data_IF_578809490474
#
_entry.id   IF_578809490474
#
_cell.length_a   1.000
_cell.length_b   1.000
_cell.length_c   1.000
_cell.angle_alpha   90.00
_cell.angle_beta   90.00
_cell.angle_gamma   90.00
#
_symmetry.space_group_name_H-M   'P 1'
#
loop_
_entity.id
_entity.type
_entity.pdbx_description
1 polymer ?
#
# COMPACT_ATOMS: atom_id res chain seq x y z
N UNK A 1 89.47 -12.78 1.61
CA UNK A 1 88.81 -12.48 1.49
C UNK A 1 87.11 -12.98 2.26
N UNK A 2 86.69 -12.30 3.12
CA UNK A 2 85.58 -12.01 3.83
C UNK A 2 84.95 -10.65 4.30
N UNK A 3 83.97 -10.40 2.84
CA UNK A 3 83.27 -9.15 2.79
C UNK A 3 82.07 -8.99 1.56
N UNK A 4 81.16 -10.30 1.82
CA UNK A 4 79.88 -10.69 1.08
C UNK A 4 78.96 -11.05 1.65
N UNK A 5 78.94 -11.26 2.66
CA UNK A 5 77.20 -12.07 3.22
C UNK A 5 76.40 -10.90 4.21
N UNK A 6 77.04 -10.04 4.33
CA UNK A 6 76.04 -9.04 5.14
C UNK A 6 75.22 -7.83 3.89
N UNK A 7 75.78 -7.69 2.85
CA UNK A 7 74.67 -6.71 2.10
C UNK A 7 73.87 -7.61 1.02
N UNK A 8 73.48 -9.13 1.32
CA UNK A 8 72.75 -9.71 0.68
C UNK A 8 71.28 -9.94 1.93
N UNK A 9 71.89 -9.54 3.26
CA UNK A 9 70.36 -10.24 4.24
C UNK A 9 69.72 -8.64 4.26
N UNK A 10 69.92 -7.02 4.31
CA UNK A 10 70.01 -5.94 3.84
C UNK A 10 69.15 -5.64 3.04
N UNK A 11 69.22 -5.93 1.85
CA UNK A 11 68.51 -6.14 0.33
C UNK A 11 67.37 -6.86 0.79
N UNK A 12 67.47 -8.33 1.13
CA UNK A 12 66.39 -9.00 0.77
C UNK A 12 65.41 -8.90 2.45
N UNK A 13 65.65 -7.87 3.82
CA UNK A 13 64.58 -7.04 4.43
C UNK A 13 64.08 -6.16 3.73
N UNK A 14 64.19 -5.26 3.13
CA UNK A 14 63.67 -4.02 2.20
C UNK A 14 62.85 -4.46 1.11
N UNK A 15 63.21 -5.53 0.94
CA UNK A 15 62.06 -6.28 -0.09
C UNK A 15 60.69 -7.03 0.13
N UNK A 16 60.62 -7.20 1.96
CA UNK A 16 59.91 -8.05 2.41
C UNK A 16 58.61 -6.81 3.28
N UNK A 17 59.70 -5.89 3.61
CA UNK A 17 58.75 -4.54 3.83
C UNK A 17 57.86 -3.98 2.80
N UNK A 18 58.16 -3.67 1.42
CA UNK A 18 57.41 -3.58 -0.16
C UNK A 18 56.36 -4.38 0.02
N UNK A 19 56.23 -5.98 0.40
CA UNK A 19 54.55 -6.27 0.26
C UNK A 19 53.50 -6.60 0.73
N UNK A 20 53.83 -5.18 1.73
CA UNK A 20 52.72 -5.03 2.69
C UNK A 20 52.24 -3.31 2.11
N UNK A 21 51.94 -3.16 0.64
CA UNK A 21 51.17 -2.50 -0.01
C UNK A 21 49.35 -3.03 0.04
N UNK A 22 48.67 -2.89 1.07
CA UNK A 22 47.50 -2.49 1.51
C UNK A 22 46.85 -2.96 -0.33
N UNK A 23 46.08 -3.79 -0.74
CA UNK A 23 45.32 -3.60 -2.10
C UNK A 23 44.42 -2.69 -2.27
N UNK A 24 44.23 -1.91 -1.40
CA UNK A 24 43.35 -1.08 -1.73
C UNK A 24 43.79 0.28 -1.70
N UNK A 25 44.76 0.89 -0.97
CA UNK A 25 45.39 2.34 -0.56
C UNK A 25 45.22 3.40 -1.70
N UNK A 26 45.26 2.97 -3.37
CA UNK A 26 44.86 3.89 -4.49
C UNK A 26 43.64 4.11 -4.57
N UNK A 27 43.27 3.33 -3.94
CA UNK A 27 41.39 3.71 -3.60
C UNK A 27 40.75 4.26 -3.12
N UNK A 28 41.40 4.19 -1.87
CA UNK A 28 41.29 4.73 -0.70
C UNK A 28 41.58 6.76 -1.07
N UNK A 29 42.67 6.78 -1.51
CA UNK A 29 43.38 8.26 -1.80
C UNK A 29 42.50 8.60 -2.74
N UNK A 30 41.75 8.32 -3.94
CA UNK A 30 40.71 9.04 -4.91
C UNK A 30 39.64 9.15 -4.37
N UNK A 31 38.97 8.61 -3.46
CA UNK A 31 37.80 8.74 -2.62
C UNK A 31 37.93 9.70 -1.84
N UNK A 32 39.34 9.64 -1.26
CA UNK A 32 39.75 10.88 -0.06
C UNK A 32 39.68 12.17 -0.87
N UNK A 33 40.71 11.70 -1.93
CA UNK A 33 40.41 13.53 -3.15
C UNK A 33 39.03 13.82 -3.17
N UNK A 34 38.46 13.05 -3.50
CA UNK A 34 36.72 12.94 -3.73
C UNK A 34 35.87 13.53 -2.89
N UNK A 35 36.73 13.17 -1.65
CA UNK A 35 35.43 13.89 -0.18
C UNK A 35 35.91 15.18 -0.22
N UNK A 36 37.04 15.54 -0.04
CA UNK A 36 38.16 16.78 0.01
C UNK A 36 37.43 17.59 -1.40
N UNK A 37 37.22 17.40 -2.20
CA UNK A 37 36.84 17.84 -3.42
C UNK A 37 35.17 18.72 -3.36
N UNK A 38 34.39 17.50 -2.89
CA UNK A 38 32.95 17.75 -2.67
C UNK A 38 32.52 18.72 -1.19
N UNK A 39 33.52 18.54 0.19
CA UNK A 39 33.30 19.15 0.98
C UNK A 39 33.74 20.51 0.42
N UNK A 40 34.89 20.71 -0.30
CA UNK A 40 35.20 22.14 -0.93
C UNK A 40 33.95 22.97 -1.59
N UNK A 41 32.88 22.11 -2.24
CA UNK A 41 31.76 22.49 -2.96
C UNK A 41 30.52 22.55 -1.95
N UNK A 42 30.68 22.59 -0.57
CA UNK A 42 29.71 22.23 0.21
C UNK A 42 28.95 21.27 0.29
N UNK A 43 29.52 20.11 -0.68
CA UNK A 43 28.39 19.17 -0.70
C UNK A 43 28.84 18.35 0.58
N UNK A 44 28.27 18.38 1.73
CA UNK A 44 28.56 17.75 2.61
C UNK A 44 28.04 16.41 2.62
N UNK A 45 27.10 15.77 2.23
CA UNK A 45 26.24 14.55 1.98
C UNK A 45 27.47 13.80 1.51
N UNK A 46 27.95 14.01 0.01
CA UNK A 46 28.33 13.33 -0.72
C UNK A 46 29.72 12.93 0.03
N UNK A 47 30.60 14.45 0.11
CA UNK A 47 31.27 14.40 0.90
C UNK A 47 31.52 12.87 1.88
N UNK A 48 30.49 13.29 2.95
CA UNK A 48 30.37 12.26 3.75
C UNK A 48 30.73 10.92 3.39
N UNK A 49 29.61 10.59 2.52
CA UNK A 49 29.61 9.19 1.58
C UNK A 49 31.09 8.66 0.83
N UNK A 50 31.63 9.53 0.69
CA UNK A 50 33.34 9.30 0.20
C UNK A 50 34.11 8.84 1.16
N UNK A 51 33.83 9.51 2.65
CA UNK A 51 34.49 9.46 3.49
C UNK A 51 34.23 7.87 4.05
N UNK A 52 32.77 8.01 4.33
CA UNK A 52 32.64 6.41 4.93
C UNK A 52 33.34 5.55 4.33
N UNK A 53 33.04 5.18 2.54
CA UNK A 53 34.16 4.30 1.88
C UNK A 53 35.41 4.30 2.07
N UNK A 54 36.03 5.59 2.69
CA UNK A 54 37.99 5.92 2.93
C UNK A 54 37.82 4.82 3.92
N UNK A 55 37.03 5.03 5.03
CA UNK A 55 37.68 4.36 6.59
C UNK A 55 36.88 2.97 6.67
N UNK A 56 35.88 2.53 5.23
CA UNK A 56 35.88 1.38 5.80
C UNK A 56 36.79 0.57 4.90
N UNK A 57 38.11 1.16 4.64
CA UNK A 57 39.08 0.64 4.24
C UNK A 57 40.32 0.60 4.96
N UNK A 58 40.26 1.30 6.09
CA UNK A 58 41.40 1.45 7.07
C UNK A 58 40.56 0.50 8.50
N UNK A 59 41.66 -0.05 9.45
CA UNK A 59 41.47 -0.64 10.73
C UNK A 59 41.40 0.62 11.79
N UNK A 60 40.83 0.45 12.84
CA UNK A 60 41.08 1.58 13.59
C UNK A 60 42.61 2.10 14.01
N UNK A 61 43.25 1.22 14.24
CA UNK A 61 44.91 1.04 14.16
C UNK A 61 45.60 1.93 13.22
N UNK A 62 45.29 1.40 12.38
CA UNK A 62 45.72 2.01 10.66
C UNK A 62 45.42 3.47 9.80
N UNK A 63 44.05 3.60 10.66
CA UNK A 63 43.86 4.75 9.93
C UNK A 63 44.68 6.25 10.10
N UNK A 64 45.26 6.69 9.30
CA UNK A 64 45.99 8.03 9.37
C UNK A 64 45.99 9.07 10.26
N UNK A 65 46.28 9.98 10.63
CA UNK A 65 45.70 11.37 11.62
C UNK A 65 44.96 12.61 10.42
N UNK A 66 45.71 12.44 9.26
CA UNK A 66 45.12 13.03 8.05
C UNK A 66 43.79 12.81 7.87
N UNK A 67 43.52 11.33 7.63
CA UNK A 67 42.67 10.62 7.13
C UNK A 67 41.56 10.80 8.41
N UNK A 68 41.90 10.76 9.30
CA UNK A 68 40.91 11.43 10.93
C UNK A 68 40.40 12.56 11.09
N UNK A 69 41.35 13.88 10.77
CA UNK A 69 41.23 15.15 10.87
C UNK A 69 40.01 15.35 9.77
N UNK A 70 40.03 15.08 8.42
CA UNK A 70 39.50 15.25 7.98
C UNK A 70 37.88 14.42 7.41
N UNK A 71 38.01 13.62 8.26
CA UNK A 71 36.65 12.77 8.49
C UNK A 71 36.14 13.26 9.72
N UNK A 72 36.72 14.07 10.85
CA UNK A 72 36.14 14.69 11.88
C UNK A 72 35.45 15.92 11.05
N UNK A 73 36.24 16.78 10.49
CA UNK A 73 35.55 17.79 10.23
C UNK A 73 33.87 17.79 8.69
N UNK A 74 34.37 16.50 8.40
CA UNK A 74 33.58 16.39 7.27
C UNK A 74 32.24 15.88 8.15
N UNK A 75 32.58 14.85 9.03
CA UNK A 75 31.03 14.43 9.95
C UNK A 75 30.77 15.23 10.74
N UNK A 76 31.24 16.33 11.33
CA UNK A 76 30.70 17.58 11.75
C UNK A 76 30.11 18.66 10.89
N UNK A 77 30.33 19.18 9.98
CA UNK A 77 30.00 20.11 8.75
C UNK A 77 28.54 19.26 8.65
N UNK A 78 28.50 17.67 7.99
CA UNK A 78 27.33 17.24 7.54
C UNK A 78 25.71 16.66 8.61
N UNK A 79 26.64 16.74 9.84
CA UNK A 79 25.82 16.81 10.89
C UNK A 79 24.62 18.21 10.88
N UNK A 80 25.94 19.35 10.97
CA UNK A 80 25.22 20.00 10.84
C UNK A 80 24.03 20.90 9.79
N UNK A 81 24.43 19.98 8.93
CA UNK A 81 23.63 20.26 7.14
C UNK A 81 22.00 19.24 7.76
N UNK A 82 22.43 18.13 8.52
CA UNK A 82 21.22 17.37 8.66
C UNK A 82 20.34 17.87 9.85
N UNK A 83 20.84 18.57 10.96
CA UNK A 83 20.60 19.49 12.03
C UNK A 83 19.53 20.55 10.85
N UNK A 84 19.95 21.61 10.03
CA UNK A 84 19.54 22.45 9.60
C UNK A 84 17.97 21.88 8.57
N UNK A 85 18.48 20.71 7.68
CA UNK A 85 17.69 19.80 7.09
C UNK A 85 16.48 19.18 8.02
N UNK A 86 16.42 19.06 9.35
CA UNK A 86 15.81 18.10 9.86
C UNK A 86 15.54 16.83 9.17
N UNK A 87 16.59 16.58 8.53
CA UNK A 87 16.28 14.71 7.65
C UNK A 87 16.77 13.73 8.58
N UNK A 88 15.42 13.16 8.87
CA UNK A 88 15.02 11.97 9.69
C UNK A 88 15.94 11.24 9.42
N UNK A 89 15.88 10.37 8.03
CA UNK A 89 16.44 9.24 7.37
C UNK A 89 18.42 9.87 7.54
N UNK A 90 18.43 10.55 6.73
CA UNK A 90 20.44 11.18 7.38
C UNK A 90 20.41 10.63 8.29
N UNK A 91 19.56 11.55 9.58
CA UNK A 91 20.24 11.40 10.74
C UNK A 91 20.16 10.26 11.02
N UNK A 92 19.69 8.97 11.13
CA UNK A 92 19.62 7.37 11.53
C UNK A 92 20.98 7.00 10.87
N UNK A 93 21.11 6.95 9.23
CA UNK A 93 22.52 6.66 8.40
C UNK A 93 23.85 7.41 9.08
N UNK A 94 23.80 8.29 9.82
CA UNK A 94 24.64 8.96 10.49
C UNK A 94 25.16 8.38 11.70
N UNK A 95 23.80 8.22 13.07
CA UNK A 95 24.34 7.68 13.94
C UNK A 95 24.37 6.13 13.51
N UNK A 96 24.01 5.33 12.81
CA UNK A 96 24.79 3.77 12.59
C UNK A 96 26.19 3.89 12.12
N UNK A 97 26.80 4.74 11.30
CA UNK A 97 28.06 5.39 10.60
C UNK A 97 29.19 5.80 11.73
N UNK A 98 28.55 6.39 13.04
CA UNK A 98 29.07 6.79 14.20
C UNK A 98 29.47 5.89 15.32
N UNK A 99 28.18 4.51 14.67
CA UNK A 99 28.59 3.01 15.95
C UNK A 99 29.40 2.84 14.90
N UNK A 100 29.85 2.53 13.96
CA UNK A 100 30.88 1.83 12.93
C UNK A 100 32.22 2.51 13.28
N UNK A 101 32.12 3.91 13.36
CA UNK A 101 33.63 5.00 13.58
C UNK A 101 33.62 5.41 14.58
N UNK A 102 33.53 5.00 15.72
CA UNK A 102 33.89 5.50 16.95
C UNK A 102 34.92 6.34 17.13
N UNK A 103 36.23 6.04 16.88
CA UNK A 103 37.22 6.62 16.71
C UNK A 103 37.57 7.84 16.08
N UNK A 104 36.55 8.42 14.88
CA UNK A 104 36.53 10.02 14.85
C UNK A 104 35.84 10.93 15.00
N UNK A 105 34.96 9.83 16.10
CA UNK A 105 33.72 10.98 16.87
C UNK A 105 34.33 11.82 18.09
N UNK A 106 34.65 13.23 17.72
CA UNK A 106 35.03 14.25 18.54
C UNK A 106 34.22 14.65 19.59
N UNK A 107 34.33 15.17 20.98
CA UNK A 107 34.19 15.85 21.80
C UNK A 107 33.04 17.03 21.11
N UNK A 108 33.17 17.65 20.15
CA UNK A 108 32.90 18.30 19.35
C UNK A 108 31.61 18.02 18.88
N UNK A 109 31.69 16.62 17.98
CA UNK A 109 29.98 16.27 17.32
C UNK A 109 29.61 15.30 18.30
N UNK A 110 29.82 15.06 19.42
CA UNK A 110 29.62 14.10 20.58
C UNK A 110 28.23 15.44 21.37
N UNK A 111 28.80 16.54 21.61
CA UNK A 111 28.00 17.55 21.83
C UNK A 111 26.73 18.10 21.27
N UNK A 112 27.06 18.00 19.68
CA UNK A 112 26.27 18.27 19.00
C UNK A 112 25.04 17.29 18.71
N UNK A 113 25.73 15.61 18.98
CA UNK A 113 24.87 14.72 18.66
C UNK A 113 24.12 14.92 20.10
N UNK A 114 24.17 15.09 21.50
CA UNK A 114 23.62 15.18 22.31
C UNK A 114 22.12 16.51 22.58
N UNK A 115 22.35 17.38 21.49
CA UNK A 115 21.87 18.15 20.98
C UNK A 115 20.63 17.65 20.27
N UNK A 116 21.00 17.16 18.99
CA UNK A 116 20.33 16.87 18.07
C UNK A 116 19.29 15.22 18.08
N UNK A 117 19.93 14.63 18.87
CA UNK A 117 19.32 13.26 19.05
C UNK A 117 17.67 13.62 20.01
N UNK A 118 17.59 14.73 21.22
CA UNK A 118 16.07 14.72 21.64
C UNK A 118 15.38 15.29 20.36
N UNK A 119 15.92 16.06 19.47
CA UNK A 119 15.18 16.72 18.30
C UNK A 119 14.90 16.01 17.41
N UNK A 120 15.53 15.30 16.96
CA UNK A 120 15.02 13.91 15.92
C UNK A 120 13.89 12.76 16.98
N UNK A 121 14.42 12.59 18.24
CA UNK A 121 13.40 11.75 18.78
C UNK A 121 11.62 12.19 18.80
N UNK A 122 11.71 13.32 18.48
CA UNK A 122 10.50 14.38 18.53
C UNK A 122 9.82 14.23 17.51
N UNK A 123 10.59 14.51 16.39
CA UNK A 123 10.27 14.61 14.68
C UNK A 123 10.14 12.87 14.46
N UNK A 124 10.50 11.87 14.82
CA UNK A 124 10.41 10.57 14.93
C UNK A 124 8.66 10.15 15.46
N UNK A 125 8.58 10.92 16.44
CA UNK A 125 7.20 10.78 17.40
C UNK A 125 6.41 11.60 16.53
N UNK A 126 6.00 12.75 16.30
CA UNK A 126 5.30 13.20 15.30
C UNK A 126 5.03 12.60 14.01
N UNK A 127 6.45 12.02 13.02
CA UNK A 127 5.72 10.88 11.74
C UNK A 127 4.87 10.10 12.31
N UNK A 128 5.45 8.91 13.60
CA UNK A 128 4.30 7.72 14.12
C UNK A 128 3.29 8.20 14.12
N UNK A 129 3.15 9.67 14.94
CA UNK A 129 1.44 9.55 15.72
C UNK A 129 0.83 10.12 13.98
N UNK A 130 1.22 10.94 13.06
CA UNK A 130 0.52 11.41 11.66
C UNK A 130 0.59 9.55 11.08
N UNK A 131 1.00 8.81 11.15
CA UNK A 131 0.97 7.29 10.61
C UNK A 131 -0.45 6.94 11.09
N UNK A 132 0.21 6.84 12.65
CA UNK A 132 -1.48 6.26 13.17
C UNK A 132 -2.77 6.91 12.75
N UNK A 133 -2.67 8.10 13.23
CA UNK A 133 -3.60 9.05 12.65
C UNK A 133 -4.17 8.67 11.10
N UNK A 134 -3.53 8.91 9.95
CA UNK A 134 -3.44 8.60 8.55
C UNK A 134 -4.25 6.67 8.55
N UNK A 135 -3.80 5.89 9.40
CA UNK A 135 -4.02 4.29 9.48
C UNK A 135 -5.60 4.00 10.04
N UNK A 136 -5.85 5.20 11.28
CA UNK A 136 -7.32 5.23 11.57
C UNK A 136 -8.23 5.73 10.88
N UNK A 137 -7.63 7.05 10.24
CA UNK A 137 -9.26 7.58 8.78
C UNK A 137 -9.24 6.54 7.89
N UNK A 138 -8.11 5.96 7.70
CA UNK A 138 -8.47 4.81 6.62
C UNK A 138 -9.09 4.06 6.88
N UNK A 139 -8.96 3.61 8.16
CA UNK A 139 -10.18 2.48 8.26
C UNK A 139 -11.53 2.53 9.32
N UNK A 140 -11.59 3.65 9.60
CA UNK A 140 -13.03 4.68 9.97
C UNK A 140 -13.56 4.49 8.37
N UNK A 141 -12.98 5.38 7.25
CA UNK A 141 -13.69 5.05 5.62
C UNK A 141 -13.46 3.61 5.22
N UNK A 142 -12.71 2.87 5.46
CA UNK A 142 -13.13 1.42 4.90
C UNK A 142 -14.43 0.72 5.90
N UNK A 143 -14.51 0.89 6.95
CA UNK A 143 -15.94 0.55 7.84
C UNK A 143 -16.94 1.51 7.28
N UNK A 144 -17.08 2.83 7.25
CA UNK A 144 -18.17 3.56 6.41
C UNK A 144 -18.77 3.35 4.77
N UNK A 145 -17.95 2.31 4.25
CA UNK A 145 -18.01 2.15 2.55
C UNK A 145 -18.74 0.84 3.21
N UNK A 146 -18.06 -0.25 4.18
CA UNK A 146 -18.56 -1.32 4.45
C UNK A 146 -20.48 -1.12 4.80
N UNK A 147 -20.48 -0.25 5.46
CA UNK A 147 -21.83 -0.13 6.26
C UNK A 147 -22.64 0.38 5.14
N UNK A 148 -22.12 1.46 4.12
CA UNK A 148 -22.72 1.87 3.52
C UNK A 148 -23.51 0.83 2.17
N UNK A 149 -22.56 0.08 1.61
CA UNK A 149 -22.62 -1.15 0.58
C UNK A 149 -23.41 -2.08 1.40
N UNK A 150 -23.47 -2.26 2.94
CA UNK A 150 -24.60 -3.37 3.35
C UNK A 150 -25.79 -3.02 3.40
N UNK A 151 -26.11 -1.55 4.38
CA UNK A 151 -27.73 -0.67 3.75
C UNK A 151 -28.10 -0.75 2.51
N UNK A 152 -27.47 -0.58 1.30
CA UNK A 152 -27.96 0.04 -0.22
C UNK A 152 -28.16 -2.10 -0.27
N UNK A 153 -27.59 -3.06 0.16
CA UNK A 153 -28.34 -3.98 -0.56
C UNK A 153 -29.28 -5.07 0.25
N UNK A 154 -29.57 -4.49 1.76
CA UNK A 154 -30.75 -4.42 2.35
C UNK A 154 -31.79 -3.79 2.11
N UNK A 155 -31.54 -2.61 1.64
CA UNK A 155 -32.51 -1.70 1.08
C UNK A 155 -33.18 -2.28 -0.38
N UNK A 156 -32.46 -2.57 -0.92
CA UNK A 156 -32.54 -3.18 -2.57
C UNK A 156 -33.54 -4.37 -2.19
N UNK A 157 -32.89 -5.08 -1.69
CA UNK A 157 -33.24 -6.88 -1.52
C UNK A 157 -35.14 -7.00 -0.77
N UNK A 158 -35.33 -5.57 0.52
CA UNK A 158 -36.30 -5.52 1.01
C UNK A 158 -37.52 -4.88 -0.18
N UNK A 159 -37.67 -4.40 -0.48
CA UNK A 159 -37.95 -4.22 -2.11
C UNK A 159 -38.32 -4.61 -2.95
N UNK A 160 -37.34 -5.48 -3.50
CA UNK A 160 -37.69 -6.57 -4.11
C UNK A 160 -38.68 -7.71 -4.09
N UNK A 161 -38.21 -8.07 -2.85
CA UNK A 161 -39.05 -8.78 -2.26
C UNK A 161 -40.48 -8.54 -1.97
N UNK A 162 -40.54 -7.35 -1.17
CA UNK A 162 -41.97 -6.96 -1.35
C UNK A 162 -42.46 -6.82 -2.53
N UNK A 163 -42.20 -6.78 -4.02
CA UNK A 163 -42.68 -6.21 -5.42
C UNK A 163 -42.83 -7.89 -5.43
N UNK A 164 -41.94 -8.76 -5.31
CA UNK A 164 -42.45 -10.15 -5.76
C UNK A 164 -43.36 -10.48 -5.18
N UNK A 165 -43.43 -10.40 -3.81
CA UNK A 165 -44.47 -11.08 -2.70
C UNK A 165 -45.86 -10.31 -3.26
N UNK A 166 -45.82 -9.17 -3.57
CA UNK A 166 -47.17 -8.58 -3.95
C UNK A 166 -47.60 -8.98 -5.53
N UNK A 167 -46.75 -9.35 -6.50
CA UNK A 167 -46.97 -9.67 -7.98
C UNK A 167 -47.43 -11.20 -7.81
N UNK A 168 -47.11 -11.66 -6.66
CA UNK A 168 -47.36 -13.31 -6.84
C UNK A 168 -48.61 -13.40 -6.02
N UNK A 169 -48.85 -12.64 -4.95
CA UNK A 169 -50.36 -12.41 -4.26
C UNK A 169 -51.42 -11.98 -5.67
N UNK A 170 -51.27 -11.20 -6.37
CA UNK A 170 -52.21 -10.74 -7.41
C UNK A 170 -52.55 -12.01 -8.37
N UNK A 171 -51.19 -12.75 -8.75
CA UNK A 171 -51.43 -13.66 -9.69
C UNK A 171 -52.11 -14.77 -8.99
N UNK A 172 -52.12 -14.95 -8.05
CA UNK A 172 -52.90 -16.43 -6.94
C UNK A 172 -54.10 -16.04 -6.99
N UNK A 173 -54.86 -14.47 -6.68
CA UNK A 173 -56.06 -13.73 -7.11
C UNK A 173 -56.82 -14.28 -8.07
N UNK A 174 -55.70 -14.04 -9.64
CA UNK A 174 -56.33 -14.03 -10.99
C UNK A 174 -56.54 -15.44 -11.13
N UNK A 175 -55.94 -16.35 -11.02
CA UNK A 175 -56.12 -17.76 -10.93
C UNK A 175 -57.19 -18.31 -10.52
N UNK A 176 -57.20 -17.38 -9.07
CA UNK A 176 -58.72 -18.30 -7.74
C UNK A 176 -59.79 -17.78 -9.19
N UNK A 177 -59.89 -16.57 -9.55
CA UNK A 177 -60.51 -15.72 -10.52
C UNK A 177 -60.86 -16.66 -11.98
N UNK A 178 -59.97 -17.23 -12.34
CA UNK A 178 -59.68 -18.01 -13.66
C UNK A 178 -60.45 -19.40 -13.16
N UNK A 179 -60.25 -19.95 -12.07
CA UNK A 179 -60.90 -21.30 -11.71
C UNK A 179 -62.44 -21.19 -11.19
N UNK A 180 -62.68 -20.03 -10.50
CA UNK A 180 -64.52 -19.91 -10.69
C UNK A 180 -64.97 -19.73 -11.91
N UNK A 181 -64.58 -19.20 -13.42
CA UNK A 181 -65.20 -18.64 -14.33
C UNK A 181 -65.55 -19.78 -15.03
N UNK A 182 -64.16 -21.03 -14.68
CA UNK A 182 -64.80 -22.45 -15.65
C UNK A 182 -65.38 -23.31 -15.07
N UNK A 183 -65.47 -22.93 -13.49
CA UNK A 183 -66.82 -23.96 -12.58
C UNK A 183 -68.61 -23.30 -13.00
N UNK A 184 -67.87 -22.09 -13.47
CA UNK A 184 -69.51 -21.62 -13.65
C UNK A 184 -69.67 -21.96 -15.25
N UNK A 185 -68.48 -21.61 -16.15
CA UNK A 185 -68.84 -22.40 -17.62
C UNK A 185 -68.83 -23.83 -17.79
N UNK A 186 -68.71 -24.64 -16.94
CA UNK A 186 -68.82 -26.22 -16.68
C UNK A 186 -70.40 -26.25 -16.37
N UNK A 187 -70.46 -25.53 -15.39
CA UNK A 187 -71.68 -25.64 -15.08
C UNK A 187 -72.92 -25.06 -15.78
N UNK A 188 -72.62 -23.89 -16.90
CA UNK A 188 -73.65 -23.77 -17.89
C UNK A 188 -73.57 -25.08 -18.86
N UNK A 189 -72.17 -25.72 -19.49
CA UNK A 189 -72.27 -27.05 -20.39
C UNK A 189 -72.93 -28.07 -19.87
N UNK A 190 -73.27 -28.45 -18.85
CA UNK A 190 -73.87 -29.37 -17.98
C UNK A 190 -75.22 -29.44 -17.88
N UNK A 191 -75.88 -28.10 -18.54
CA UNK A 191 -77.38 -28.22 -18.03
C UNK A 191 -77.74 -28.86 -19.39
N UNK A 192 -78.32 -30.15 -19.40
CA UNK A 192 -78.76 -30.55 -20.34
C UNK A 192 -80.24 -30.03 -21.35
N UNK A 193 -79.88 -29.04 -22.08
CA UNK A 193 -80.68 -28.41 -22.72
C UNK A 193 -80.30 -26.85 -23.13
N UNK A 194 -79.41 -26.52 -23.77
CA UNK A 194 -78.53 -25.37 -24.38
C UNK A 194 -78.46 -25.30 -25.72
N UNK A 195 -79.77 -24.50 -26.16
CA UNK A 195 -80.37 -24.33 -27.54
C UNK A 195 -79.38 -22.81 -27.65
N UNK A 196 -77.94 -22.82 -28.24
CA UNK A 196 -77.15 -21.78 -28.77
C UNK A 196 -76.42 -21.16 -27.47
N UNK A 197 -75.44 -20.25 -28.23
CA UNK A 197 -74.50 -19.62 -27.65
C UNK A 197 -75.18 -18.08 -26.69
N UNK A 198 -75.24 -18.04 -25.49
CA UNK A 198 -75.91 -16.60 -25.14
C UNK A 198 -75.11 -15.55 -24.93
N UNK A 199 -75.31 -14.08 -25.29
CA UNK A 199 -74.43 -13.23 -24.97
C UNK A 199 -73.28 -13.21 -23.48
N UNK A 200 -73.98 -13.87 -22.61
CA UNK A 200 -73.46 -13.94 -21.11
C UNK A 200 -72.16 -14.87 -21.19
N UNK A 201 -72.58 -16.16 -22.31
CA UNK A 201 -71.51 -16.90 -21.99
C UNK A 201 -69.94 -15.97 -23.00
N UNK A 202 -70.26 -15.80 -24.16
CA UNK A 202 -69.35 -14.52 -25.26
C UNK A 202 -68.73 -13.83 -23.82
N UNK A 203 -69.19 -12.87 -23.08
CA UNK A 203 -68.48 -12.15 -22.24
C UNK A 203 -67.86 -12.98 -21.22
N UNK A 204 -68.25 -14.09 -20.51
CA UNK A 204 -67.52 -14.88 -19.49
C UNK A 204 -66.16 -15.58 -20.50
N UNK A 205 -66.40 -15.93 -21.64
CA UNK A 205 -65.30 -16.25 -22.62
C UNK A 205 -64.21 -15.21 -22.80
N UNK A 206 -64.92 -13.92 -23.44
CA UNK A 206 -64.05 -12.66 -23.37
C UNK A 206 -63.05 -12.68 -21.92
N UNK A 207 -63.77 -12.67 -21.04
CA UNK A 207 -63.11 -12.32 -19.88
C UNK A 207 -62.01 -13.52 -18.97
N UNK A 208 -62.13 -14.38 -19.47
CA UNK A 208 -61.20 -15.43 -19.69
C UNK A 208 -59.99 -15.46 -20.39
N UNK A 209 -60.30 -15.12 -21.66
CA UNK A 209 -59.19 -14.58 -23.09
C UNK A 209 -58.60 -13.36 -22.37
N UNK A 210 -59.22 -12.01 -21.41
CA UNK A 210 -58.42 -10.73 -21.19
C UNK A 210 -57.91 -11.72 -20.42
N UNK A 211 -58.33 -12.34 -18.81
CA UNK A 211 -57.66 -12.63 -17.59
C UNK A 211 -55.86 -13.43 -18.17
N UNK A 212 -56.32 -14.52 -19.11
CA UNK A 212 -55.35 -15.15 -19.84
C UNK A 212 -54.42 -14.31 -20.32
N UNK A 213 -53.80 -13.56 -21.22
CA UNK A 213 -53.52 -12.71 -21.76
C UNK A 213 -52.58 -11.73 -21.01
N UNK A 214 -53.18 -11.14 -19.99
CA UNK A 214 -52.83 -10.89 -18.57
C UNK A 214 -51.92 -11.16 -17.86
N UNK A 215 -52.09 -12.64 -17.49
CA UNK A 215 -51.57 -13.11 -16.99
C UNK A 215 -50.18 -14.14 -17.66
N UNK A 216 -49.77 -13.72 -18.62
CA UNK A 216 -48.70 -14.22 -19.46
C UNK A 216 -47.96 -12.65 -19.89
N UNK A 217 -48.44 -11.59 -19.72
CA UNK A 217 -47.78 -10.48 -19.73
C UNK A 217 -47.22 -9.99 -18.53
N UNK A 218 -47.78 -10.31 -17.11
CA UNK A 218 -47.38 -9.93 -15.58
C UNK A 218 -45.77 -11.36 -15.49
N UNK A 219 -45.94 -12.77 -16.34
CA UNK A 219 -44.76 -13.58 -16.16
C UNK A 219 -43.77 -13.26 -16.79
N UNK A 220 -43.75 -12.59 -17.89
CA UNK A 220 -42.48 -12.35 -19.10
C UNK A 220 -42.35 -10.75 -18.04
N UNK A 221 -42.83 -9.80 -17.58
CA UNK A 221 -42.33 -8.63 -16.73
C UNK A 221 -41.64 -9.24 -15.44
N UNK A 222 -42.28 -10.31 -14.49
CA UNK A 222 -41.21 -10.88 -13.91
C UNK A 222 -39.82 -11.54 -14.46
N UNK A 223 -39.90 -11.66 -15.47
CA UNK A 223 -38.23 -12.21 -16.01
C UNK A 223 -37.46 -11.44 -16.67
N UNK A 224 -37.87 -10.15 -17.00
CA UNK A 224 -37.11 -8.85 -17.38
C UNK A 224 -36.70 -8.24 -16.40
N UNK A 225 -37.17 -8.32 -14.97
CA UNK A 225 -37.22 -7.67 -14.09
C UNK A 225 -35.87 -8.49 -13.58
N UNK A 226 -35.83 -10.03 -13.34
CA UNK A 226 -35.00 -10.90 -12.98
C UNK A 226 -33.51 -10.91 -13.75
N UNK A 227 -33.58 -10.17 -14.74
CA UNK A 227 -32.80 -10.71 -16.14
C UNK A 227 -31.85 -9.06 -15.58
N UNK A 228 -32.48 -7.62 -15.80
CA UNK A 228 -31.88 -6.59 -15.63
C UNK A 228 -30.92 -6.65 -14.18
N UNK A 229 -31.48 -7.22 -12.82
CA UNK A 229 -30.58 -7.77 -11.76
C UNK A 229 -29.47 -8.66 -12.02
N UNK A 230 -29.51 -9.53 -12.80
CA UNK A 230 -27.97 -10.58 -13.16
C UNK A 230 -27.08 -9.30 -14.30
N UNK A 231 -27.46 -8.86 -14.74
CA UNK A 231 -26.77 -7.62 -15.37
C UNK A 231 -25.79 -7.29 -14.38
N UNK A 232 -26.62 -6.52 -13.47
CA UNK A 232 -25.83 -5.28 -12.59
C UNK A 232 -25.50 -5.65 -11.90
N UNK A 233 -25.56 -7.20 -11.35
CA UNK A 233 -24.36 -7.67 -10.52
C UNK A 233 -23.09 -8.43 -10.84
N UNK A 234 -22.58 -8.11 -12.19
CA UNK A 234 -21.39 -8.23 -12.66
C UNK A 234 -20.29 -6.94 -12.90
#
# INVERSE_FOLDING_TARGET
MKKSLCALFIFQFISIFSLYAAPNTATAERYMTSANEQYGLENFSKAYTYMNYVLEQYDEKTVTLQVKCLAELIYYDYLDDIGNKKDLAAFKEYQDSVNDFPYIVSDRIQKKLDTLVPVFIKIEEEEQKKKAQVAQTVQQQQTATQRIQQATTTQSTTEIRATIQASNDELSRKLENLEQLIIQLKSIIQDDGYYGIKPEDIELLRKLYSLSETNQNAVKSLLDILYEQEQNSK
#
